data_IF_201007769375
#
_entry.id   IF_201007769375
#
_cell.length_a   1.000
_cell.length_b   1.000
_cell.length_c   1.000
_cell.angle_alpha   90.00
_cell.angle_beta   90.00
_cell.angle_gamma   90.00
#
_symmetry.space_group_name_H-M   'P 1'
#
loop_
_entity.id
_entity.type
_entity.pdbx_description
1 polymer ?
#
# COMPACT_ATOMS: atom_id res chain seq x y z
N UNK A 1 2.52 -10.05 18.38
CA UNK A 1 1.32 -10.39 18.05
C UNK A 1 0.64 -11.63 17.05
N UNK A 2 -0.07 -12.01 17.69
CA UNK A 2 -0.62 -13.38 16.65
C UNK A 2 -1.50 -12.77 15.61
N UNK A 3 -1.90 -13.67 14.81
CA UNK A 3 -2.86 -13.84 13.56
C UNK A 3 -4.10 -13.48 14.00
N UNK A 4 -4.49 -14.40 14.91
CA UNK A 4 -6.39 -14.44 16.02
C UNK A 4 -5.85 -12.93 16.49
N UNK A 5 -4.77 -12.35 17.24
CA UNK A 5 -4.94 -10.84 17.92
C UNK A 5 -5.20 -9.82 16.65
N UNK A 6 -4.71 -10.00 15.40
CA UNK A 6 -4.89 -9.42 14.21
C UNK A 6 -6.15 -9.53 13.44
N UNK A 7 -6.56 -10.12 13.93
CA UNK A 7 -8.24 -10.70 13.13
C UNK A 7 -9.03 -10.19 14.08
N UNK A 8 -8.78 -10.42 15.52
CA UNK A 8 -10.22 -9.43 16.48
C UNK A 8 -9.75 -8.32 16.84
N UNK A 9 -8.15 -7.70 16.48
CA UNK A 9 -8.51 -6.38 16.43
C UNK A 9 -8.96 -5.48 14.85
N UNK A 10 -9.10 -6.45 13.59
CA UNK A 10 -9.86 -5.64 12.10
C UNK A 10 -11.21 -6.16 12.58
N UNK A 11 -11.98 -6.83 13.43
CA UNK A 11 -13.24 -6.75 13.83
C UNK A 11 -13.88 -6.23 14.50
N UNK A 12 -12.99 -5.18 15.64
CA UNK A 12 -13.18 -4.27 16.61
C UNK A 12 -14.02 -2.87 15.69
N UNK A 13 -15.04 -2.66 16.92
CA UNK A 13 -15.83 -0.84 16.42
C UNK A 13 -14.57 0.22 16.26
N UNK A 14 -13.46 -0.11 16.72
CA UNK A 14 -12.78 1.11 16.67
C UNK A 14 -11.58 1.28 15.09
N UNK A 15 -11.65 -0.12 15.01
CA UNK A 15 -10.81 -0.30 13.74
C UNK A 15 -11.45 -0.04 12.40
N UNK A 16 -12.78 -0.32 12.82
CA UNK A 16 -14.05 -0.18 11.41
C UNK A 16 -14.26 1.21 10.86
N UNK A 17 -14.62 1.84 12.22
CA UNK A 17 -14.34 3.43 12.42
C UNK A 17 -13.40 4.35 11.70
N UNK A 18 -12.13 3.70 12.28
CA UNK A 18 -11.32 4.59 11.81
C UNK A 18 -10.83 3.99 10.63
N UNK A 19 -11.04 2.56 9.99
CA UNK A 19 -10.91 2.57 8.26
C UNK A 19 -12.06 3.26 7.26
N UNK A 20 -13.71 3.31 8.07
CA UNK A 20 -14.60 4.19 7.34
C UNK A 20 -14.08 5.39 7.35
N UNK A 21 -13.64 6.34 8.18
CA UNK A 21 -13.25 8.08 8.16
C UNK A 21 -12.29 7.91 7.12
N UNK A 22 -11.17 7.51 7.10
CA UNK A 22 -9.97 7.22 6.09
C UNK A 22 -10.31 7.13 4.67
N UNK A 23 -11.17 6.13 4.57
CA UNK A 23 -12.39 5.85 3.43
C UNK A 23 -12.81 6.80 2.36
N UNK A 24 -13.30 8.00 3.33
CA UNK A 24 -14.00 9.12 2.80
C UNK A 24 -13.35 10.16 2.64
N UNK A 25 -11.91 10.04 3.17
CA UNK A 25 -10.80 11.30 3.05
C UNK A 25 -10.02 10.81 1.46
N UNK A 26 -9.69 9.42 1.59
CA UNK A 26 -9.10 8.80 0.18
C UNK A 26 -9.69 8.80 -0.81
N UNK A 27 -9.33 9.00 -2.06
CA UNK A 27 -10.14 8.82 -3.18
C UNK A 27 -9.30 8.16 -4.05
N UNK A 28 -8.19 8.16 -4.33
CA UNK A 28 -7.26 7.78 -5.55
C UNK A 28 -5.98 6.39 -4.51
N UNK A 29 -5.60 5.52 -5.26
CA UNK A 29 -4.32 5.13 -5.05
C UNK A 29 -3.20 5.92 -5.00
N UNK A 30 -2.08 6.12 -4.32
CA UNK A 30 -1.38 6.76 -4.72
C UNK A 30 -0.36 6.75 -5.79
N UNK A 31 0.05 4.85 -5.81
CA UNK A 31 1.20 4.64 -6.69
C UNK A 31 0.17 4.42 -7.85
N UNK A 32 -0.60 4.55 -7.97
CA UNK A 32 -1.55 4.39 -9.69
C UNK A 32 -1.98 5.76 -10.38
N UNK A 33 -2.57 6.55 -9.14
CA UNK A 33 -3.36 7.24 -9.53
C UNK A 33 -4.59 7.21 -9.41
N UNK A 34 -4.95 6.03 -9.75
CA UNK A 34 -6.54 5.47 -9.99
C UNK A 34 -7.32 5.39 -8.80
N UNK A 35 -9.01 5.57 -9.61
CA UNK A 35 -9.62 5.33 -8.29
C UNK A 35 -9.97 4.37 -7.21
N UNK A 36 -10.25 4.45 -6.01
CA UNK A 36 -10.31 3.22 -4.82
C UNK A 36 -11.09 2.77 -5.49
N UNK A 37 -10.82 1.29 -5.26
CA UNK A 37 -11.85 0.24 -5.93
C UNK A 37 -12.43 -0.15 -4.35
N UNK A 38 -13.65 -0.89 -4.46
CA UNK A 38 -14.45 -1.33 -3.35
C UNK A 38 -14.01 -2.41 -2.52
N UNK A 39 -12.92 -3.28 -3.20
CA UNK A 39 -12.17 -3.91 -2.82
C UNK A 39 -10.54 -3.28 -2.03
N UNK A 40 -10.25 -1.96 -2.05
CA UNK A 40 -9.06 -1.54 -1.31
C UNK A 40 -8.87 -1.59 0.22
N UNK A 41 -7.41 -1.78 0.08
CA UNK A 41 -7.15 -2.22 1.33
C UNK A 41 -6.70 -1.09 2.01
N UNK A 42 -6.01 -1.20 3.93
CA UNK A 42 -6.36 -0.16 4.69
C UNK A 42 -4.88 -0.71 4.85
N UNK A 43 -3.38 0.00 4.56
CA UNK A 43 -2.23 -0.75 4.23
C UNK A 43 -1.35 0.26 5.74
N UNK A 44 -1.05 -0.29 6.53
CA UNK A 44 0.15 -0.18 8.00
C UNK A 44 1.38 0.79 7.03
N UNK A 45 1.79 1.29 6.98
CA UNK A 45 3.09 2.20 6.29
C UNK A 45 4.30 1.91 7.77
N UNK A 46 4.08 1.75 9.14
CA UNK A 46 4.45 1.11 10.16
C UNK A 46 4.35 -0.27 10.37
N UNK A 47 5.42 -0.98 10.05
CA UNK A 47 5.32 -2.95 10.07
C UNK A 47 6.06 -3.02 11.32
N UNK A 48 6.04 -2.52 12.03
CA UNK A 48 6.31 -2.89 14.06
C UNK A 48 5.30 -2.87 14.63
N UNK A 49 5.18 -4.87 14.83
CA UNK A 49 3.73 -5.43 15.37
C UNK A 49 3.64 -4.83 16.85
N UNK A 50 4.66 -4.32 17.48
CA UNK A 50 3.90 -3.58 18.77
C UNK A 50 3.13 -2.23 18.53
N UNK A 51 3.09 -1.90 17.78
CA UNK A 51 2.16 -0.71 16.71
C UNK A 51 1.15 -0.99 16.28
N UNK A 52 0.66 -2.29 15.86
CA UNK A 52 0.19 -2.74 15.27
C UNK A 52 -1.74 -1.88 15.24
N UNK A 53 -1.90 -2.07 16.89
CA UNK A 53 -3.39 -1.42 16.85
C UNK A 53 -3.14 -0.13 17.53
N UNK A 54 -2.23 0.84 17.01
CA UNK A 54 -1.81 2.19 17.08
C UNK A 54 -2.47 2.97 15.93
N UNK A 55 -3.59 3.26 16.45
CA UNK A 55 -4.52 4.50 15.44
C UNK A 55 -4.14 5.85 15.70
N UNK A 56 -3.13 6.33 16.34
CA UNK A 56 -2.73 7.86 16.83
C UNK A 56 -2.16 8.65 15.67
N UNK A 57 -1.47 7.80 14.89
CA UNK A 57 -1.04 9.05 13.67
C UNK A 57 -1.29 8.21 12.39
N UNK A 58 -2.70 9.20 11.68
CA UNK A 58 -3.28 8.72 10.44
C UNK A 58 -2.08 8.36 9.38
N UNK A 59 -0.97 9.09 9.92
CA UNK A 59 -0.13 9.28 8.52
C UNK A 59 0.37 7.43 8.35
N UNK A 60 0.27 6.69 8.74
CA UNK A 60 0.82 5.61 8.99
C UNK A 60 -0.03 5.08 8.00
N UNK A 61 -1.28 5.48 7.62
CA UNK A 61 -2.15 4.62 6.92
C UNK A 61 -2.55 5.38 5.46
N UNK A 62 -2.28 4.21 4.89
CA UNK A 62 -3.04 4.78 3.11
C UNK A 62 -3.71 3.84 3.11
N UNK A 63 -4.98 3.84 2.17
CA UNK A 63 -5.61 3.02 0.98
C UNK A 63 -4.66 2.50 -0.62
N UNK A 64 -4.42 1.44 -0.20
CA UNK A 64 -4.29 0.63 -1.80
C UNK A 64 -5.03 -0.16 -2.56
N UNK A 65 -5.32 -0.04 -4.00
CA UNK A 65 -5.81 -0.77 -4.30
C UNK A 65 -5.63 -2.01 -4.34
N UNK A 66 -6.02 -3.21 -4.47
CA UNK A 66 -6.09 -5.08 -4.14
C UNK A 66 -4.71 -5.14 -4.59
N UNK A 67 -4.48 -4.58 -5.88
CA UNK A 67 -3.22 -5.45 -6.71
C UNK A 67 -2.20 -4.68 -6.25
N UNK A 68 -2.48 -3.18 -6.73
CA UNK A 68 -1.23 -2.75 -5.56
C UNK A 68 -0.57 -2.88 -4.34
N UNK A 69 -1.42 -3.40 -3.07
CA UNK A 69 -1.48 -3.64 -2.02
C UNK A 69 -0.22 -4.62 -1.89
N UNK A 70 -0.41 -5.93 -3.09
CA UNK A 70 -0.13 -7.33 -3.22
C UNK A 70 1.32 -6.90 -3.85
N UNK A 71 1.43 -5.98 -4.63
CA UNK A 71 2.85 -5.62 -4.95
C UNK A 71 3.78 -4.96 -3.68
N UNK A 72 3.26 -4.21 -3.37
CA UNK A 72 3.91 -3.72 -2.09
C UNK A 72 4.72 -4.81 -0.91
N UNK A 73 3.26 -5.78 -0.65
CA UNK A 73 3.99 -6.94 0.17
C UNK A 73 4.91 -7.74 -0.20
N UNK A 74 4.53 -7.92 -1.48
CA UNK A 74 6.21 -8.85 -2.11
C UNK A 74 6.95 -8.25 -2.09
N UNK A 75 6.95 -6.79 -2.87
CA UNK A 75 8.39 -5.75 -2.18
C UNK A 75 9.14 -5.83 -0.92
N UNK A 76 8.15 -5.52 0.16
CA UNK A 76 8.74 -5.02 0.91
C UNK A 76 8.59 -6.01 2.19
N UNK A 77 7.35 -7.41 2.40
CA UNK A 77 8.05 -8.09 3.85
C UNK A 77 8.99 -8.85 3.30
N UNK A 78 8.85 -9.43 1.94
CA UNK A 78 10.54 -10.38 2.43
C UNK A 78 11.26 -10.28 2.23
N UNK A 79 11.81 -8.35 2.13
CA UNK A 79 12.94 -8.17 2.15
C UNK A 79 13.06 -7.28 3.66
N UNK A 80 14.37 -7.74 3.57
CA UNK A 80 14.98 -6.89 5.03
C UNK A 80 14.70 -5.45 4.93
N UNK A 81 14.77 -4.09 5.51
CA UNK A 81 14.45 -2.69 5.67
C UNK A 81 15.26 -1.94 5.15
N UNK A 82 17.00 -2.66 5.31
CA UNK A 82 18.18 -2.46 4.12
C UNK A 82 18.30 -2.43 3.14
N UNK A 83 17.08 -3.50 2.24
CA UNK A 83 17.04 -3.85 0.93
C UNK A 83 16.20 -2.94 0.70
N UNK A 84 15.17 -2.29 1.00
CA UNK A 84 14.14 -1.39 0.56
C UNK A 84 14.13 -0.65 -0.86
N UNK A 85 15.02 -0.03 -0.54
CA UNK A 85 15.48 0.90 -0.93
C UNK A 85 16.15 0.88 -2.10
N UNK A 86 16.81 -0.50 -2.42
CA UNK A 86 17.47 -0.74 -3.80
C UNK A 86 16.59 -1.36 -4.51
N UNK A 87 15.20 -2.21 -3.64
CA UNK A 87 14.21 -2.76 -4.61
C UNK A 87 13.52 -1.55 -4.86
N UNK A 88 13.71 -0.72 -3.95
CA UNK A 88 12.59 0.89 -4.97
C UNK A 88 12.80 1.42 -6.11
N UNK A 89 14.54 1.50 -5.84
CA UNK A 89 14.95 1.72 -7.20
C UNK A 89 15.13 1.06 -8.39
N UNK A 90 15.10 -0.30 -8.41
CA UNK A 90 14.90 -1.21 -9.37
C UNK A 90 13.47 -1.51 -10.09
N UNK A 91 12.67 -1.48 -8.75
CA UNK A 91 11.28 -0.97 -9.95
C UNK A 91 10.91 0.48 -10.87
N UNK A 92 11.72 1.29 -10.25
CA UNK A 92 11.42 2.56 -10.95
C UNK A 92 12.42 2.72 -12.04
N UNK A 93 13.08 2.03 -12.03
CA UNK A 93 14.26 1.38 -13.47
C UNK A 93 13.11 1.15 -14.43
N UNK A 94 13.15 -0.34 -13.88
CA UNK A 94 11.95 -0.70 -14.82
C UNK A 94 10.35 0.22 -15.41
N UNK A 95 9.85 0.63 -14.76
CA UNK A 95 8.64 1.69 -14.44
C UNK A 95 9.06 2.78 -16.13
N UNK A 96 10.72 3.13 -15.67
CA UNK A 96 10.87 4.52 -16.88
C UNK A 96 11.00 3.95 -18.16
N UNK A 97 11.97 2.70 -17.97
CA UNK A 97 12.31 1.31 -19.21
C UNK A 97 10.85 1.33 -20.00
N UNK A 98 9.65 0.93 -19.50
CA UNK A 98 8.25 0.49 -19.60
C UNK A 98 7.49 2.15 -20.37
N UNK A 99 7.87 3.23 -19.69
CA UNK A 99 7.39 4.31 -20.13
C UNK A 99 8.45 4.74 -21.33
N UNK A 100 9.24 4.75 -21.75
CA UNK A 100 9.83 4.81 -23.39
C UNK A 100 9.41 3.74 -24.11
N UNK A 101 9.65 2.49 -23.97
CA UNK A 101 8.64 1.57 -24.89
C UNK A 101 7.44 1.97 -25.30
N UNK A 102 6.82 2.37 -24.24
CA UNK A 102 5.29 2.96 -24.65
C UNK A 102 5.10 4.42 -25.00
N UNK A 103 5.93 4.93 -25.21
CA UNK A 103 6.12 6.43 -25.95
C UNK A 103 6.75 6.30 -27.35
N UNK A 104 7.58 5.03 -27.38
CA UNK A 104 8.00 5.16 -28.84
C UNK A 104 6.67 4.69 -29.57
N UNK A 105 6.10 3.64 -28.86
CA UNK A 105 5.45 3.33 -29.72
C UNK A 105 3.89 3.95 -30.15
N UNK A 106 3.95 5.09 -29.37
CA UNK A 106 2.88 6.33 -29.67
C UNK A 106 3.37 6.95 -30.64
N UNK A 107 4.73 7.31 -30.90
CA UNK A 107 5.38 8.07 -31.55
C UNK A 107 5.14 7.82 -33.41
N UNK A 108 4.97 6.05 -33.24
CA UNK A 108 5.00 5.38 -34.76
C UNK A 108 3.81 5.12 -34.89
N UNK A 109 2.55 5.50 -34.18
CA UNK A 109 1.21 5.89 -34.69
C UNK A 109 0.63 7.03 -35.15
#
# INVERSE_FOLDING_TARGET
MTQKDKTKFRASKKWKEFRDRKRKEQKVDPITGAKLTRMANLHHLDLNEDHYEDLSDETHFVFLNQMMHKVVHALFLKSKPREWRKRVLALIKILKEMENINSRENEKS
#
